data_IF_073941403582
#
_entry.id   IF_073941403582
#
_cell.length_a   1.000
_cell.length_b   1.000
_cell.length_c   1.000
_cell.angle_alpha   90.00
_cell.angle_beta   90.00
_cell.angle_gamma   90.00
#
_symmetry.space_group_name_H-M   'P 1'
#
loop_
_entity.id
_entity.type
_entity.pdbx_description
1 polymer ?
#
# COMPACT_ATOMS: atom_id res chain seq x y z
N UNK A 1 -20.26 2.60 12.73
CA UNK A 1 -18.91 1.09 12.84
C UNK A 1 -18.14 1.00 11.50
N UNK A 2 -19.13 1.00 10.55
CA UNK A 2 -18.14 0.63 9.03
C UNK A 2 -16.65 1.42 8.78
N UNK A 3 -16.37 2.56 9.34
CA UNK A 3 -15.44 3.10 9.24
C UNK A 3 -14.36 2.60 9.74
N UNK A 4 -14.19 2.09 11.29
CA UNK A 4 -12.91 1.60 11.90
C UNK A 4 -12.67 0.35 11.14
N UNK A 5 -13.98 -0.43 10.47
CA UNK A 5 -13.48 -1.90 9.67
C UNK A 5 -12.56 -1.79 8.48
N UNK A 6 -12.59 -0.49 7.64
CA UNK A 6 -12.02 -0.09 6.56
C UNK A 6 -10.70 0.60 6.77
N UNK A 7 -10.81 1.44 7.87
CA UNK A 7 -9.44 2.32 8.36
C UNK A 7 -8.43 0.45 8.69
N UNK A 8 -9.07 -0.31 9.63
CA UNK A 8 -8.05 -1.50 10.33
C UNK A 8 -7.60 -2.38 9.03
N UNK A 9 -8.70 -2.76 7.60
CA UNK A 9 -8.20 -3.31 6.55
C UNK A 9 -7.19 -2.42 5.82
N UNK A 10 -7.23 -0.78 5.69
CA UNK A 10 -6.54 -0.24 4.92
C UNK A 10 -5.21 -0.38 5.61
N UNK A 11 -5.41 -0.13 6.93
CA UNK A 11 -3.73 -0.26 8.39
C UNK A 11 -3.21 -1.70 7.65
N UNK A 12 -3.97 -2.44 7.28
CA UNK A 12 -3.68 -4.16 7.17
C UNK A 12 -2.88 -4.03 6.26
N UNK A 13 -2.97 -3.48 5.11
CA UNK A 13 -2.65 -3.51 3.86
C UNK A 13 -1.26 -2.96 3.92
N UNK A 14 -1.30 -1.35 4.18
CA UNK A 14 -0.52 -0.82 4.44
C UNK A 14 0.99 -1.31 5.20
N UNK A 15 0.73 -1.92 6.42
CA UNK A 15 1.58 -2.65 6.72
C UNK A 15 2.27 -4.04 6.08
N UNK A 16 1.49 -4.94 5.47
CA UNK A 16 1.75 -5.84 4.16
C UNK A 16 2.72 -5.13 3.34
N UNK A 17 2.45 -3.84 2.90
CA UNK A 17 2.92 -3.19 1.65
C UNK A 17 4.69 -3.52 2.15
N UNK A 18 4.57 -2.89 3.41
CA UNK A 18 6.09 -2.05 4.05
C UNK A 18 6.82 -3.46 4.05
N UNK A 19 6.53 -4.08 4.38
CA UNK A 19 6.55 -6.10 4.51
C UNK A 19 7.48 -6.70 3.20
N UNK A 20 7.00 -6.11 2.04
CA UNK A 20 6.92 -6.48 0.67
C UNK A 20 8.59 -6.68 0.44
N UNK A 21 9.46 -5.80 1.20
CA UNK A 21 11.14 -5.99 0.48
C UNK A 21 11.59 -7.30 2.30
N UNK A 22 10.86 -7.57 2.60
CA UNK A 22 11.02 -7.99 4.46
C UNK A 22 12.01 -7.28 5.36
N UNK A 23 11.82 -6.28 5.51
CA UNK A 23 12.06 -5.43 6.49
C UNK A 23 11.29 -4.34 5.99
N UNK A 24 11.47 -3.75 7.22
CA UNK A 24 9.95 -1.98 7.59
C UNK A 24 11.31 -1.18 7.77
N UNK A 25 11.51 -0.23 6.65
CA UNK A 25 11.97 1.09 6.62
C UNK A 25 12.05 1.99 7.62
N UNK A 26 12.66 2.93 8.23
CA UNK A 26 12.43 3.51 9.49
C UNK A 26 11.36 4.46 9.21
N UNK A 27 11.54 5.36 7.63
CA UNK A 27 10.37 6.20 7.38
C UNK A 27 9.03 5.45 7.25
N UNK A 28 8.81 4.63 6.82
CA UNK A 28 8.02 3.57 6.87
C UNK A 28 6.93 3.36 7.79
N UNK A 29 8.12 2.60 9.07
CA UNK A 29 7.73 2.24 10.27
C UNK A 29 7.26 3.73 10.95
N UNK A 30 7.45 5.17 10.70
CA UNK A 30 6.87 6.52 10.90
C UNK A 30 5.83 6.59 10.37
N UNK A 31 5.42 6.38 9.34
CA UNK A 31 4.19 6.53 8.65
C UNK A 31 3.12 5.71 9.23
N UNK A 32 3.33 4.46 9.12
CA UNK A 32 2.63 3.63 10.12
C UNK A 32 1.81 3.57 10.95
N UNK A 33 3.04 4.25 11.93
CA UNK A 33 2.79 4.57 13.14
C UNK A 33 1.58 6.08 13.58
N UNK A 34 2.17 6.97 12.66
CA UNK A 34 0.83 8.07 12.60
C UNK A 34 -0.30 7.73 11.89
N UNK A 35 -0.48 6.82 10.70
CA UNK A 35 -1.75 6.10 10.60
C UNK A 35 -2.54 5.28 11.22
N UNK A 36 -1.76 4.07 12.17
CA UNK A 36 -2.03 4.00 13.49
C UNK A 36 -2.82 4.48 14.77
N UNK A 37 -2.10 5.82 14.54
CA UNK A 37 -2.15 6.96 15.78
C UNK A 37 -3.87 7.52 15.45
N UNK A 38 -3.85 7.82 13.43
CA UNK A 38 -4.64 9.14 13.14
C UNK A 38 -5.99 7.66 13.06
N UNK A 39 -5.92 6.80 12.73
CA UNK A 39 -7.01 5.93 13.18
C UNK A 39 -7.66 5.02 14.54
N UNK A 40 -6.96 5.77 15.26
CA UNK A 40 -7.15 5.01 16.44
C UNK A 40 -7.09 3.55 16.65
N UNK A 41 -6.45 2.93 15.91
CA UNK A 41 -5.54 1.24 16.32
C UNK A 41 -3.87 1.44 16.66
N UNK A 42 -3.88 2.12 17.51
CA UNK A 42 -2.04 1.88 18.31
C UNK A 42 -2.16 0.67 19.06
N UNK A 43 -3.51 0.35 19.58
CA UNK A 43 -3.90 -1.13 20.53
C UNK A 43 -5.12 -2.19 20.23
N UNK A 44 -4.54 -1.73 18.32
CA UNK A 44 -5.23 -3.26 17.86
C UNK A 44 -4.54 -4.80 18.09
N UNK A 45 -4.81 -5.39 18.97
CA UNK A 45 -4.52 -6.69 19.16
C UNK A 45 -4.02 -7.40 18.11
N UNK A 46 -4.97 -7.34 16.78
CA UNK A 46 -4.40 -7.69 15.55
C UNK A 46 -3.27 -7.43 14.81
N UNK A 47 -3.16 -5.86 14.59
CA UNK A 47 -2.12 -4.81 13.97
C UNK A 47 -0.74 -5.13 15.18
N UNK A 48 -0.86 -5.15 16.21
CA UNK A 48 -0.07 -4.82 16.92
C UNK A 48 1.53 -5.81 16.78
N UNK A 49 1.37 -6.90 16.06
CA UNK A 49 2.29 -7.93 16.43
C UNK A 49 3.28 -7.71 14.93
N UNK A 50 2.58 -7.03 13.99
CA UNK A 50 3.14 -6.83 12.83
C UNK A 50 3.49 -5.23 12.68
N UNK A 51 3.38 -4.07 13.45
CA UNK A 51 3.22 -2.73 13.64
C UNK A 51 4.77 -2.39 14.79
N UNK A 52 5.25 -3.65 15.46
CA UNK A 52 6.14 -3.95 16.46
C UNK A 52 6.73 -4.74 16.15
N UNK A 53 6.77 -5.14 14.65
CA UNK A 53 7.59 -6.27 13.71
C UNK A 53 8.27 -7.26 14.63
N UNK A 54 7.51 -8.09 15.32
CA UNK A 54 7.38 -9.45 15.82
C UNK A 54 6.80 -10.44 15.15
N UNK A 55 6.32 -9.73 13.95
CA UNK A 55 5.48 -10.98 12.75
C UNK A 55 6.19 -10.26 11.64
N UNK A 56 6.52 -10.91 10.59
CA UNK A 56 6.29 -10.40 9.41
C UNK A 56 5.38 -10.53 8.35
N UNK A 57 5.19 -9.81 7.69
CA UNK A 57 3.92 -10.12 6.69
C UNK A 57 4.50 -10.90 5.45
N UNK A 58 4.09 -12.38 5.22
CA UNK A 58 4.45 -12.38 3.82
C UNK A 58 3.35 -11.82 2.78
N UNK A 59 4.78 -11.49 1.21
CA UNK A 59 3.53 -11.11 -0.29
C UNK A 59 2.26 -11.75 -0.26
N UNK A 60 2.00 -12.70 0.37
CA UNK A 60 0.77 -13.50 -0.22
C UNK A 60 -0.30 -13.18 0.54
N UNK A 61 0.13 -12.96 1.72
CA UNK A 61 -1.10 -12.83 2.98
C UNK A 61 -1.58 -11.30 2.26
N UNK A 62 -0.26 -10.35 2.32
CA UNK A 62 -0.69 -8.80 1.90
C UNK A 62 -1.37 -8.62 0.58
N UNK A 63 -1.08 -9.73 -0.43
CA UNK A 63 -2.23 -9.75 -1.56
C UNK A 63 -3.32 -10.13 -1.46
N UNK A 64 -3.49 -10.66 -0.58
CA UNK A 64 -4.62 -11.35 0.01
C UNK A 64 -5.67 -10.15 0.69
N UNK A 65 -5.06 -9.68 1.54
CA UNK A 65 -6.01 -8.26 2.54
C UNK A 65 -5.74 -7.59 1.18
N UNK A 66 -5.21 -7.27 0.08
CA UNK A 66 -5.62 -6.50 -0.60
C UNK A 66 -7.30 -6.92 -1.80
N UNK A 67 -6.66 -7.97 -2.22
CA UNK A 67 -8.17 -8.74 -2.88
C UNK A 67 -9.17 -8.54 -2.09
N UNK A 68 -9.01 -9.42 -0.35
CA UNK A 68 -10.19 -8.71 0.49
C UNK A 68 -10.48 -7.22 0.98
N UNK A 69 -9.97 -6.84 0.91
CA UNK A 69 -10.13 -4.67 0.77
C UNK A 69 -11.05 -4.53 -0.40
N UNK A 70 -10.45 -4.47 -1.27
CA UNK A 70 -11.25 -4.34 -2.85
C UNK A 70 -12.59 -5.55 -3.05
N UNK A 71 -12.55 -6.27 -2.92
CA UNK A 71 -14.26 -7.52 -3.21
C UNK A 71 -14.16 -7.26 -4.41
N UNK A 72 -15.41 -7.64 -4.71
CA UNK A 72 -16.02 -8.11 -6.04
C UNK A 72 -16.23 -6.57 -7.01
N UNK A 73 -16.52 -5.14 -6.19
CA UNK A 73 -16.93 -4.02 -6.49
C UNK A 73 -16.45 -2.85 -5.47
N UNK A 74 -15.19 -2.63 -5.68
CA UNK A 74 -14.67 -1.28 -4.41
C UNK A 74 -14.95 0.05 -4.68
N UNK A 75 -15.89 0.99 -3.86
CA UNK A 75 -16.23 1.88 -3.79
C UNK A 75 -14.89 3.10 -4.45
N UNK A 76 -15.00 3.75 -5.50
CA UNK A 76 -13.70 4.87 -6.03
C UNK A 76 -13.16 5.54 -4.24
N UNK A 77 -14.14 5.83 -3.60
CA UNK A 77 -13.51 6.34 -2.17
C UNK A 77 -13.10 5.62 -1.32
N UNK A 78 -12.61 4.55 -1.82
CA UNK A 78 -12.20 3.14 -0.59
C UNK A 78 -10.66 2.76 -1.83
N UNK A 79 -11.08 2.86 -2.84
CA UNK A 79 -9.62 2.60 -3.44
C UNK A 79 -8.96 3.89 -3.96
N UNK A 80 -9.28 4.78 -3.77
CA UNK A 80 -8.44 6.50 -3.74
C UNK A 80 -8.13 6.95 -2.35
N UNK A 81 -8.63 6.45 -1.50
CA UNK A 81 -7.80 6.18 -0.47
C UNK A 81 -6.76 5.72 0.13
N UNK A 82 -7.28 4.10 -0.27
CA UNK A 82 -5.94 3.05 -0.53
C UNK A 82 -4.95 3.60 -1.20
N UNK A 83 -4.94 4.54 -2.44
CA UNK A 83 -4.34 4.59 -3.12
C UNK A 83 -3.06 5.63 -2.53
N UNK A 84 -4.05 6.53 -1.80
CA UNK A 84 -3.35 7.96 -1.43
C UNK A 84 -2.37 7.24 -0.39
N UNK A 85 -3.14 6.56 0.70
CA UNK A 85 -2.32 6.10 1.99
C UNK A 85 -1.07 4.95 1.52
N UNK A 86 -1.31 4.49 0.08
CA UNK A 86 0.01 3.87 -0.36
C UNK A 86 0.46 5.07 -0.75
N UNK A 87 0.52 5.52 -1.50
CA UNK A 87 1.72 6.82 -2.16
C UNK A 87 2.15 7.47 -1.19
N UNK A 88 1.59 7.77 0.31
CA UNK A 88 2.08 7.98 1.14
C UNK A 88 3.29 7.13 1.76
N UNK A 89 3.01 6.08 2.11
CA UNK A 89 3.38 5.31 2.54
C UNK A 89 5.16 4.91 1.65
N UNK A 90 4.88 4.44 0.51
CA UNK A 90 6.28 4.13 -0.16
C UNK A 90 6.88 5.22 -0.93
N UNK A 91 5.84 6.69 -0.61
CA UNK A 91 7.10 7.59 -1.14
C UNK A 91 7.46 8.72 0.20
N UNK A 92 7.59 7.59 1.51
CA UNK A 92 7.99 8.59 2.88
C UNK A 92 9.47 8.61 2.59
N UNK A 93 10.12 8.04 1.44
CA UNK A 93 11.78 8.46 1.39
C UNK A 93 11.89 8.86 0.17
N UNK A 94 11.10 9.13 -0.61
CA UNK A 94 11.55 9.80 -1.73
C UNK A 94 11.97 8.59 -2.96
N UNK A 95 12.29 7.34 -2.92
CA UNK A 95 12.29 6.54 -3.75
C UNK A 95 11.33 5.27 -3.66
N UNK A 96 11.16 4.39 -4.60
CA UNK A 96 10.15 3.94 -4.80
C UNK A 96 11.06 2.46 -5.26
N UNK A 97 11.00 1.48 -4.32
CA UNK A 97 11.45 -0.09 -5.30
C UNK A 97 10.64 -1.17 -5.45
N UNK A 98 11.26 -1.97 -5.73
CA UNK A 98 10.80 -2.45 -6.96
C UNK A 98 9.38 -3.12 -6.74
N UNK A 99 9.48 -3.59 -5.67
CA UNK A 99 8.34 -4.55 -4.64
C UNK A 99 7.28 -3.97 -4.08
N UNK A 100 7.35 -2.73 -4.00
CA UNK A 100 6.21 -1.80 -3.82
C UNK A 100 5.83 -0.95 -5.23
N UNK A 101 6.35 -1.23 -6.83
CA UNK A 101 6.15 -0.70 -7.73
C UNK A 101 5.24 -1.41 -8.24
N UNK A 102 5.37 -2.92 -7.86
CA UNK A 102 4.87 -3.98 -8.51
C UNK A 102 3.45 -4.28 -7.89
N UNK A 103 3.42 -4.25 -6.76
CA UNK A 103 2.07 -3.80 -5.57
C UNK A 103 1.53 -3.01 -5.66
N UNK A 104 1.77 -2.04 -6.14
CA UNK A 104 0.54 -0.59 -6.85
C UNK A 104 0.43 -0.59 -8.28
N UNK A 105 1.33 -1.60 -9.10
CA UNK A 105 0.34 -2.14 -10.28
C UNK A 105 -0.69 -3.01 -10.59
N UNK A 106 -0.16 -4.25 -9.25
CA UNK A 106 -1.38 -5.06 -8.91
C UNK A 106 -2.59 -4.21 -8.77
N UNK A 107 -2.46 -3.25 -7.55
CA UNK A 107 -3.65 -2.66 -7.43
C UNK A 107 -4.46 -1.44 -8.27
N UNK A 108 -3.90 -1.62 -9.50
CA UNK A 108 -4.22 -0.67 -10.47
C UNK A 108 -4.95 -1.76 -11.37
N UNK A 109 -4.75 -2.83 -11.19
CA UNK A 109 -5.58 -4.31 -11.93
C UNK A 109 -6.80 -4.33 -11.27
N UNK A 110 -6.54 -3.62 -10.18
CA UNK A 110 -8.05 -3.90 -9.42
C UNK A 110 -8.72 -2.81 -9.47
N UNK A 111 -8.67 -1.50 -10.15
CA UNK A 111 -9.04 -0.46 -10.06
C UNK A 111 -10.94 -0.32 -10.98
N UNK A 112 -11.45 0.13 -10.21
CA UNK A 112 -12.82 0.36 -11.04
C UNK A 112 -12.98 0.57 -12.03
N UNK A 113 -13.65 0.22 -13.34
CA UNK A 113 -13.52 0.38 -14.75
C UNK A 113 -14.07 2.12 -15.52
N UNK A 114 -14.53 2.83 -14.56
CA UNK A 114 -14.29 4.18 -14.49
C UNK A 114 -13.21 5.31 -13.61
N UNK A 115 -12.60 5.84 -14.72
CA UNK A 115 -12.11 7.27 -14.47
C UNK A 115 -11.03 6.95 -13.62
N UNK A 116 -10.24 6.60 -13.63
CA UNK A 116 -9.04 7.25 -12.60
C UNK A 116 -8.88 8.54 -12.60
N UNK A 117 -9.04 9.49 -11.60
CA UNK A 117 -8.43 10.46 -11.14
C UNK A 117 -6.78 10.56 -11.16
N UNK A 118 -6.52 11.42 -12.28
CA UNK A 118 -5.31 11.17 -12.79
C UNK A 118 -4.55 12.06 -12.34
N UNK A 119 -4.46 13.29 -11.11
CA UNK A 119 -3.10 14.05 -10.97
C UNK A 119 -2.37 13.68 -10.19
N UNK A 120 -2.24 13.06 -8.84
CA UNK A 120 -0.78 12.35 -8.12
C UNK A 120 -0.77 11.18 -8.62
N UNK A 121 -1.28 10.31 -9.08
CA UNK A 121 -1.49 9.07 -9.68
C UNK A 121 -0.48 9.47 -10.86
N UNK A 122 -0.25 9.93 -11.89
CA UNK A 122 0.74 10.26 -12.98
C UNK A 122 1.90 10.58 -12.78
N UNK A 123 1.99 11.05 -11.32
CA UNK A 123 3.15 11.50 -10.73
C UNK A 123 4.30 9.98 -10.81
N UNK A 124 3.28 9.52 -9.77
CA UNK A 124 3.29 8.06 -9.15
C UNK A 124 3.76 6.64 -10.49
N UNK A 125 2.60 6.87 -11.16
CA UNK A 125 2.72 6.12 -12.74
C UNK A 125 3.59 6.20 -13.40
N UNK A 126 4.19 7.53 -13.73
CA UNK A 126 5.60 7.51 -14.37
C UNK A 126 6.63 8.07 -13.80
N UNK A 127 6.96 7.48 -12.48
CA UNK A 127 7.99 7.16 -11.99
C UNK A 127 8.15 5.76 -12.59
N UNK A 128 6.75 4.86 -11.86
CA UNK A 128 6.95 3.18 -12.20
C UNK A 128 6.97 2.92 -13.36
N UNK A 129 6.63 3.75 -14.50
CA UNK A 129 6.67 3.50 -15.93
C UNK A 129 8.23 3.66 -16.36
N UNK A 130 8.44 4.50 -15.82
CA UNK A 130 10.24 4.86 -15.78
C UNK A 130 10.97 3.45 -14.99
N UNK A 131 10.77 3.66 -14.19
CA UNK A 131 11.46 1.96 -13.51
C UNK A 131 11.53 1.26 -14.15
N UNK A 132 9.84 0.91 -14.83
CA UNK A 132 10.01 -0.48 -15.94
C UNK A 132 10.56 -0.28 -16.97
N UNK A 133 10.47 0.44 -17.97
CA UNK A 133 11.42 0.83 -18.99
C UNK A 133 12.57 0.74 -18.88
N UNK A 134 13.25 1.34 -17.28
CA UNK A 134 15.01 0.85 -17.35
C UNK A 134 14.82 -0.26 -17.33
N UNK A 135 14.68 -1.14 -16.48
CA UNK A 135 14.73 -2.47 -16.24
C UNK A 135 14.82 -3.50 -17.34
N UNK A 136 13.52 -3.44 -18.43
CA UNK A 136 14.06 -3.44 -19.74
C UNK A 136 14.64 -3.07 -20.68
N UNK A 137 15.43 -1.87 -20.60
CA UNK A 137 16.76 -1.48 -20.96
C UNK A 137 17.56 -2.15 -20.75
N UNK A 138 18.24 -2.73 -19.63
CA UNK A 138 19.21 -3.16 -18.80
C UNK A 138 19.74 -4.98 -19.27
N UNK A 139 18.38 -5.54 -19.79
CA UNK A 139 18.27 -6.78 -20.22
C UNK A 139 18.22 -7.17 -22.11
N UNK A 140 18.60 -6.31 -22.54
CA UNK A 140 19.03 -6.09 -24.31
C UNK A 140 20.60 -5.71 -24.53
#
# INVERSE_FOLDING_TARGET
MENNLNAKKLLKILVGAAWLDGTIKPEERAYLRSMATYYNLTDNAELKPFLSELKPVQPAECYKWLKDYMGDNPSQEDYQGLLEALSGLIYSDGDIPVQEAKFLNQMQLLAPSHQVHKSNFDKVLKVIQKLYRQAISEHV
#
